data_IF_579370080369
#
_entry.id   IF_579370080369
#
_cell.length_a   1.000
_cell.length_b   1.000
_cell.length_c   1.000
_cell.angle_alpha   90.00
_cell.angle_beta   90.00
_cell.angle_gamma   90.00
#
_symmetry.space_group_name_H-M   'P 1'
#
loop_
_entity.id
_entity.type
_entity.pdbx_description
1 polymer ?
#
# COMPACT_ATOMS: atom_id res chain seq x y z
N UNK A 1 46.43 14.47 -47.17
CA UNK A 1 46.14 13.76 -45.52
C UNK A 1 45.72 15.10 -44.76
N UNK A 2 45.47 16.05 -44.73
CA UNK A 2 45.59 16.70 -43.76
C UNK A 2 43.96 17.04 -42.99
N UNK A 3 43.18 16.82 -44.63
CA UNK A 3 41.83 16.75 -44.29
C UNK A 3 41.32 15.47 -44.06
N UNK A 4 41.33 14.67 -43.90
CA UNK A 4 40.99 13.44 -43.19
C UNK A 4 41.17 13.63 -41.79
N UNK A 5 42.62 14.05 -41.28
CA UNK A 5 42.91 13.75 -40.27
C UNK A 5 42.04 14.82 -39.29
N UNK A 6 41.64 15.95 -39.61
CA UNK A 6 40.44 17.06 -39.00
C UNK A 6 39.58 16.61 -38.93
N UNK A 7 39.02 15.74 -39.93
CA UNK A 7 37.43 15.28 -39.91
C UNK A 7 37.30 14.20 -38.86
N UNK A 8 38.62 13.40 -39.02
CA UNK A 8 38.54 12.05 -37.98
C UNK A 8 38.59 12.89 -36.52
N UNK A 9 39.31 13.96 -36.27
CA UNK A 9 39.24 14.96 -34.64
C UNK A 9 38.31 15.16 -34.43
N UNK A 10 37.34 16.08 -35.76
CA UNK A 10 35.78 16.54 -35.23
C UNK A 10 34.99 15.36 -35.01
N UNK A 11 35.03 14.28 -35.74
CA UNK A 11 33.89 13.28 -35.38
C UNK A 11 34.29 12.52 -33.69
N UNK A 12 35.50 12.76 -33.16
CA UNK A 12 35.75 11.91 -32.22
C UNK A 12 35.93 12.68 -30.70
N UNK A 13 35.85 14.52 -31.35
CA UNK A 13 35.58 14.75 -30.34
C UNK A 13 33.68 15.20 -29.87
N UNK A 14 33.07 14.90 -30.89
CA UNK A 14 31.22 15.39 -31.03
C UNK A 14 31.28 13.84 -30.42
N UNK A 15 31.65 12.91 -30.24
CA UNK A 15 31.79 11.21 -29.67
C UNK A 15 32.20 11.67 -28.14
N UNK A 16 32.81 11.69 -28.00
CA UNK A 16 33.20 12.17 -26.46
C UNK A 16 32.63 13.23 -25.56
N UNK A 17 32.13 14.19 -26.44
CA UNK A 17 31.04 15.07 -25.95
C UNK A 17 29.02 14.23 -25.59
N UNK A 18 28.94 13.55 -26.77
CA UNK A 18 28.25 12.76 -26.52
C UNK A 18 27.82 12.06 -25.74
N UNK A 19 29.09 11.09 -24.87
CA UNK A 19 29.10 10.31 -24.28
C UNK A 19 29.33 10.71 -22.68
N UNK A 20 29.90 12.26 -22.59
CA UNK A 20 29.92 12.82 -21.85
C UNK A 20 28.21 13.42 -21.51
N UNK A 21 27.67 14.16 -22.22
CA UNK A 21 26.25 14.09 -21.73
C UNK A 21 25.52 13.33 -21.41
N UNK A 22 25.29 12.15 -22.09
CA UNK A 22 24.97 10.82 -21.32
C UNK A 22 25.26 10.52 -19.88
N UNK A 23 26.60 10.05 -19.63
CA UNK A 23 26.94 10.03 -18.18
C UNK A 23 26.64 11.09 -17.91
N UNK A 24 26.54 12.30 -17.95
CA UNK A 24 25.67 13.38 -16.80
C UNK A 24 24.51 13.28 -16.81
N UNK A 25 23.44 13.24 -18.19
CA UNK A 25 22.37 12.43 -17.84
C UNK A 25 22.01 11.13 -17.11
N UNK A 26 22.86 10.25 -17.05
CA UNK A 26 23.08 9.22 -15.94
C UNK A 26 22.90 9.39 -14.76
N UNK A 27 23.94 10.46 -14.05
CA UNK A 27 24.09 10.66 -13.28
C UNK A 27 23.25 11.57 -12.29
N UNK A 28 22.61 12.85 -13.51
CA UNK A 28 21.42 13.52 -12.87
C UNK A 28 20.25 12.90 -12.58
N UNK A 29 20.42 11.60 -13.35
CA UNK A 29 18.98 10.77 -13.47
C UNK A 29 18.75 9.72 -12.31
N UNK A 30 20.31 9.17 -11.50
CA UNK A 30 20.82 8.14 -10.47
C UNK A 30 20.41 9.05 -9.29
N UNK A 31 20.51 10.86 -9.52
CA UNK A 31 20.60 11.34 -8.15
C UNK A 31 18.77 11.80 -7.85
N UNK A 32 18.46 12.20 -9.33
CA UNK A 32 17.11 12.05 -9.00
C UNK A 32 15.77 10.91 -8.82
N UNK A 33 16.36 9.56 -8.91
CA UNK A 33 15.24 8.47 -8.48
C UNK A 33 15.73 8.11 -6.94
N UNK A 34 15.92 8.83 -6.56
CA UNK A 34 16.31 8.43 -5.14
C UNK A 34 14.38 7.80 -4.60
N UNK A 35 13.93 6.83 -4.75
CA UNK A 35 12.97 6.54 -5.06
C UNK A 35 12.31 6.85 -2.97
N UNK A 36 11.40 7.79 -2.99
CA UNK A 36 10.78 8.01 -1.69
C UNK A 36 10.58 6.57 -0.76
N UNK A 37 11.90 6.54 -0.56
CA UNK A 37 12.02 5.40 0.88
C UNK A 37 11.39 5.97 2.29
N UNK A 38 10.13 5.33 2.34
CA UNK A 38 9.44 6.18 3.87
C UNK A 38 10.49 5.11 4.72
N UNK A 39 10.93 5.52 5.97
CA UNK A 39 11.74 5.06 6.72
C UNK A 39 10.82 4.15 7.58
N UNK A 40 11.27 2.75 7.37
CA UNK A 40 10.99 1.55 7.52
C UNK A 40 11.69 1.64 9.06
N UNK A 41 10.00 2.66 9.86
CA UNK A 41 10.35 2.37 10.89
C UNK A 41 9.79 1.05 11.15
N UNK A 42 11.65 0.39 11.81
CA UNK A 42 10.50 -1.09 12.46
C UNK A 42 10.95 -0.32 13.52
N UNK A 43 9.29 -0.54 14.21
CA UNK A 43 9.51 -0.28 15.93
C UNK A 43 9.38 -2.13 16.35
N UNK A 44 10.79 -1.88 16.48
CA UNK A 44 11.45 -3.02 17.79
C UNK A 44 10.80 -2.92 18.94
N UNK A 45 10.24 -1.45 18.70
CA UNK A 45 9.55 -1.42 20.31
C UNK A 45 8.95 -2.48 20.98
N UNK A 46 10.27 -3.21 21.96
CA UNK A 46 9.74 -4.28 23.26
C UNK A 46 9.30 -2.80 24.14
N UNK A 47 9.33 -1.72 24.87
CA UNK A 47 9.12 -1.18 25.73
C UNK A 47 8.52 -0.05 25.90
N UNK A 48 7.84 0.19 25.14
CA UNK A 48 6.05 0.95 25.18
C UNK A 48 5.05 0.53 24.57
N UNK A 49 3.95 -0.05 25.70
CA UNK A 49 3.07 -0.05 25.57
C UNK A 49 2.28 0.54 24.52
N UNK A 50 2.00 -0.07 23.57
CA UNK A 50 1.60 0.85 22.28
C UNK A 50 0.40 1.62 22.46
N UNK A 51 0.54 3.02 22.63
CA UNK A 51 -0.75 4.23 22.88
C UNK A 51 -1.75 3.70 21.90
N UNK A 52 -2.72 3.11 21.72
CA UNK A 52 -3.95 2.58 21.42
C UNK A 52 -4.55 3.85 20.65
N UNK A 53 -4.69 4.05 19.46
CA UNK A 53 -5.14 4.94 19.03
C UNK A 53 -6.62 4.84 18.69
N UNK A 54 -7.33 5.77 18.94
CA UNK A 54 -8.93 5.38 19.18
C UNK A 54 -9.01 5.96 17.57
N UNK A 55 -10.31 5.79 16.86
CA UNK A 55 -10.40 6.15 15.88
C UNK A 55 -11.32 6.77 16.24
N UNK A 56 -11.30 8.34 16.09
CA UNK A 56 -12.84 9.63 16.71
C UNK A 56 -13.50 9.69 15.66
N UNK A 57 -13.75 9.49 14.47
CA UNK A 57 -14.26 9.57 13.34
C UNK A 57 -14.68 8.50 12.23
N UNK A 58 -16.07 8.71 12.32
CA UNK A 58 -16.70 7.69 11.48
C UNK A 58 -16.62 7.93 9.51
N UNK A 59 -16.17 6.50 8.93
CA UNK A 59 -16.05 6.98 7.70
C UNK A 59 -16.98 6.48 7.05
N UNK A 60 -18.52 6.68 6.23
CA UNK A 60 -19.00 6.68 5.51
C UNK A 60 -18.71 6.36 3.97
N UNK A 61 -19.06 4.68 3.40
CA UNK A 61 -18.92 4.21 2.36
C UNK A 61 -19.54 3.27 1.84
N UNK A 62 -19.60 3.39 0.40
CA UNK A 62 -19.96 2.03 -0.32
C UNK A 62 -18.99 0.71 -0.93
N UNK A 63 -19.59 -0.18 -0.51
CA UNK A 63 -19.00 -1.66 -0.69
C UNK A 63 -19.41 -1.63 -1.94
N UNK A 64 -18.45 -2.61 -2.45
CA UNK A 64 -18.66 -4.15 -3.88
C UNK A 64 -19.99 -4.21 -4.14
N UNK A 65 -20.49 -4.14 -3.73
CA UNK A 65 -22.52 -4.69 -3.56
C UNK A 65 -23.24 -3.51 -3.83
N UNK A 66 -22.49 -2.27 -3.71
CA UNK A 66 -23.49 -1.07 -3.87
C UNK A 66 -24.29 -0.95 -2.50
N UNK A 67 -23.89 -1.19 -1.41
CA UNK A 67 -24.56 -1.17 0.02
C UNK A 67 -23.61 -0.39 0.55
N UNK A 68 -24.27 0.71 1.43
CA UNK A 68 -24.09 1.93 1.89
C UNK A 68 -23.63 1.22 3.38
N UNK A 69 -22.15 1.37 3.87
CA UNK A 69 -22.01 0.95 5.04
C UNK A 69 -20.88 2.07 5.79
N UNK A 70 -20.53 1.76 7.10
CA UNK A 70 -19.48 2.93 7.89
C UNK A 70 -18.65 1.67 8.50
N UNK A 71 -17.59 2.15 8.58
CA UNK A 71 -16.34 1.34 9.66
C UNK A 71 -16.89 1.48 11.06
N UNK A 72 -17.84 2.15 11.03
CA UNK A 72 -18.15 1.57 12.81
C UNK A 72 -19.30 0.47 12.58
N UNK A 73 -19.70 0.27 11.52
CA UNK A 73 -20.08 -1.09 11.70
C UNK A 73 -19.63 -2.42 12.12
N UNK A 74 -18.27 -2.14 12.24
CA UNK A 74 -16.93 -2.99 12.55
C UNK A 74 -16.75 -2.90 14.04
N UNK A 75 -17.76 -2.06 14.64
CA UNK A 75 -17.72 -2.64 16.16
C UNK A 75 -17.64 -3.82 16.55
N UNK A 76 -16.73 -4.00 17.61
CA UNK A 76 -17.10 -5.63 18.10
C UNK A 76 -16.46 -6.67 17.30
N UNK A 77 -15.69 -5.84 16.05
CA UNK A 77 -15.04 -7.01 15.16
C UNK A 77 -13.75 -6.61 15.63
N UNK A 78 -12.68 -8.14 15.16
CA UNK A 78 -11.24 -7.63 15.16
C UNK A 78 -11.50 -7.29 13.54
N UNK A 79 -10.68 -6.36 12.84
CA UNK A 79 -10.64 -6.10 11.44
C UNK A 79 -9.13 -5.51 11.26
N UNK A 80 -8.84 -6.16 9.63
CA UNK A 80 -7.84 -5.45 9.23
C UNK A 80 -8.08 -4.37 8.32
N UNK A 81 -7.70 -3.29 8.09
CA UNK A 81 -7.70 -2.22 7.26
C UNK A 81 -6.68 -2.11 5.81
N UNK A 82 -6.45 -2.21 4.66
CA UNK A 82 -5.41 -2.38 3.55
C UNK A 82 -5.81 -0.50 2.39
N UNK A 83 -5.21 0.15 2.25
CA UNK A 83 -5.32 1.15 1.54
C UNK A 83 -5.59 0.21 0.24
N UNK A 84 -6.17 0.69 -1.09
CA UNK A 84 -5.88 -0.05 -2.21
C UNK A 84 -6.36 0.88 -3.20
N UNK A 85 -6.07 1.05 -4.95
CA UNK A 85 -7.35 0.93 -5.46
C UNK A 85 -7.41 0.61 -6.70
N UNK A 86 -8.62 -0.12 -7.12
CA UNK A 86 -8.85 -1.33 -8.24
C UNK A 86 -8.20 -1.66 -9.49
N UNK A 87 -7.81 -0.17 -9.93
CA UNK A 87 -6.71 -0.52 -11.39
C UNK A 87 -5.56 0.05 -11.07
N UNK A 88 -5.20 -0.55 -10.21
CA UNK A 88 -3.70 -1.02 -9.61
C UNK A 88 -2.97 -2.61 -10.07
N UNK A 89 -2.88 -2.47 -11.45
CA UNK A 89 -1.89 -4.12 -12.20
C UNK A 89 -1.24 -4.41 -10.51
N UNK A 90 -0.07 -3.34 -10.21
CA UNK A 90 1.06 -3.48 -8.95
C UNK A 90 0.30 -4.12 -7.78
N UNK A 91 -0.78 -3.42 -7.40
CA UNK A 91 -1.33 -3.44 -5.96
C UNK A 91 -2.12 -4.96 -5.51
N UNK A 92 -2.27 -5.71 -6.45
CA UNK A 92 -2.90 -6.78 -6.61
C UNK A 92 -1.99 -7.84 -6.80
N UNK A 93 -1.00 -7.80 -7.14
CA UNK A 93 0.51 -8.43 -7.40
C UNK A 93 1.32 -8.18 -5.38
N UNK A 94 1.01 -6.90 -5.16
CA UNK A 94 2.02 -6.87 -3.85
C UNK A 94 1.18 -6.96 -3.00
N UNK A 95 -0.31 -6.75 -2.94
CA UNK A 95 -0.99 -7.09 -1.43
C UNK A 95 -1.92 -8.26 -1.24
N UNK A 96 -2.41 -8.51 -2.84
CA UNK A 96 -3.36 -9.38 -2.54
C UNK A 96 -2.95 -11.07 -2.33
N UNK A 97 -2.13 -11.65 -2.25
CA UNK A 97 -1.55 -12.61 -2.08
C UNK A 97 -1.66 -13.32 -0.51
N UNK A 98 -1.15 -11.34 0.43
CA UNK A 98 -1.11 -11.37 1.88
C UNK A 98 -2.69 -11.72 2.25
N UNK A 99 -3.31 -10.37 1.17
CA UNK A 99 -4.61 -10.31 1.82
C UNK A 99 -5.29 -11.73 2.07
N UNK A 100 -5.16 -12.08 1.09
CA UNK A 100 -6.02 -13.71 0.63
C UNK A 100 -5.48 -14.57 1.64
N UNK A 101 -4.26 -14.72 1.88
CA UNK A 101 -3.74 -15.67 3.39
C UNK A 101 -4.38 -15.45 4.28
N UNK A 102 -4.19 -14.21 4.54
CA UNK A 102 -4.86 -13.81 5.76
C UNK A 102 -6.83 -13.77 5.71
N UNK A 103 -7.17 -13.85 4.70
CA UNK A 103 -8.69 -14.34 4.56
C UNK A 103 -8.85 -15.77 4.63
N UNK A 104 -8.25 -16.42 4.10
CA UNK A 104 -8.20 -17.75 3.70
C UNK A 104 -8.59 -18.20 5.74
N UNK A 105 -7.31 -17.87 6.33
CA UNK A 105 -6.79 -18.48 7.64
C UNK A 105 -8.19 -17.92 8.17
N UNK A 106 -8.97 -16.68 8.64
CA UNK A 106 -9.95 -16.22 9.29
C UNK A 106 -11.11 -15.86 8.97
N UNK A 107 -11.21 -16.43 7.77
CA UNK A 107 -12.89 -16.34 6.91
C UNK A 107 -13.60 -16.80 7.50
N UNK A 108 -13.55 -17.94 8.34
CA UNK A 108 -14.45 -18.96 9.09
C UNK A 108 -14.61 -18.15 10.64
N UNK A 109 -14.26 -16.84 11.30
CA UNK A 109 -14.46 -16.38 12.42
C UNK A 109 -15.52 -15.63 12.12
N UNK A 110 -16.44 -15.40 12.33
CA UNK A 110 -17.33 -14.44 12.22
C UNK A 110 -17.07 -13.13 13.10
N UNK A 111 -16.17 -13.28 13.80
CA UNK A 111 -15.51 -11.74 14.79
C UNK A 111 -14.38 -11.06 14.02
N UNK A 112 -14.27 -12.19 12.24
CA UNK A 112 -12.96 -11.08 11.66
C UNK A 112 -13.87 -10.33 10.47
N UNK A 113 -13.23 -9.23 10.10
CA UNK A 113 -13.25 -8.48 9.01
C UNK A 113 -11.75 -8.17 8.16
N UNK A 114 -12.09 -7.78 6.93
CA UNK A 114 -11.15 -6.78 6.40
C UNK A 114 -11.60 -5.69 5.42
N UNK A 115 -11.22 -5.03 5.66
CA UNK A 115 -11.64 -3.40 4.53
C UNK A 115 -10.55 -3.01 3.80
N UNK A 116 -11.23 -3.31 2.87
CA UNK A 116 -10.16 -1.90 1.80
C UNK A 116 -10.65 -1.13 1.63
N UNK A 117 -9.68 0.12 1.77
CA UNK A 117 -10.37 1.73 1.52
C UNK A 117 -9.51 1.97 0.49
N UNK A 118 -10.29 2.13 -1.33
CA UNK A 118 -9.85 2.99 -1.83
C UNK A 118 -9.15 4.27 -1.99
N UNK A 119 -8.11 4.92 -2.58
CA UNK A 119 -7.29 5.92 -2.58
C UNK A 119 -7.68 6.68 -3.47
N UNK A 120 -8.49 6.08 -4.87
CA UNK A 120 -8.98 6.63 -5.56
C UNK A 120 -10.22 6.60 -5.87
N UNK A 121 -11.20 7.08 -4.99
CA UNK A 121 -12.67 6.52 -5.01
C UNK A 121 -13.21 7.38 -6.03
N UNK A 122 -12.50 8.65 -7.06
CA UNK A 122 -12.89 9.07 -8.18
C UNK A 122 -13.09 8.13 -9.27
N UNK A 123 -12.20 6.50 -9.10
CA UNK A 123 -12.09 5.86 -10.89
C UNK A 123 -12.55 4.41 -9.74
N UNK A 124 -12.67 4.54 -8.76
CA UNK A 124 -12.95 2.88 -8.38
C UNK A 124 -14.49 2.68 -7.65
N UNK A 125 -15.43 2.78 -9.08
CA UNK A 125 -16.95 2.84 -8.46
C UNK A 125 -17.24 1.39 -8.04
N UNK A 126 -18.39 1.34 -7.80
CA UNK A 126 -18.66 0.24 -6.64
C UNK A 126 -18.60 -0.75 -8.07
N UNK A 127 -18.89 -1.05 -9.48
CA UNK A 127 -18.67 -2.10 -10.27
C UNK A 127 -17.08 -2.61 -10.59
N UNK A 128 -16.52 -1.82 -10.09
CA UNK A 128 -14.90 -2.06 -10.49
C UNK A 128 -14.47 -2.41 -9.13
N UNK A 129 -15.14 -2.48 -8.18
CA UNK A 129 -14.76 -2.79 -6.50
C UNK A 129 -15.58 -4.43 -6.46
N UNK A 130 -16.80 -4.53 -7.21
CA UNK A 130 -17.38 -5.82 -7.31
C UNK A 130 -16.10 -6.75 -8.10
N UNK A 131 -15.67 -6.88 -9.19
CA UNK A 131 -14.79 -6.74 -10.05
C UNK A 131 -13.71 -7.53 -9.30
N UNK A 132 -13.28 -6.47 -8.88
CA UNK A 132 -11.67 -6.62 -7.86
C UNK A 132 -12.02 -7.47 -7.02
N UNK A 133 -12.62 -7.83 -5.93
CA UNK A 133 -13.52 -8.53 -5.08
C UNK A 133 -13.94 -9.86 -5.24
N UNK A 134 -14.44 -9.61 -6.51
CA UNK A 134 -14.41 -11.22 -7.35
C UNK A 134 -12.96 -12.07 -7.90
N UNK A 135 -12.70 -11.46 -8.48
CA UNK A 135 -10.81 -11.90 -8.82
C UNK A 135 -9.98 -12.08 -7.72
N UNK A 136 -9.97 -11.34 -6.09
CA UNK A 136 -9.18 -11.77 -5.84
C UNK A 136 -10.38 -12.51 -4.95
N UNK A 137 -11.23 -13.23 -4.78
CA UNK A 137 -12.23 -14.54 -4.23
C UNK A 137 -12.62 -13.97 -2.99
N UNK A 138 -12.95 -12.91 -2.92
CA UNK A 138 -13.37 -11.89 -1.54
C UNK A 138 -15.06 -12.06 -1.39
N UNK A 139 -15.37 -12.40 0.08
CA UNK A 139 -17.32 -12.78 0.47
C UNK A 139 -17.51 -11.63 1.14
N UNK A 140 -18.71 -10.48 0.54
CA UNK A 140 -18.60 -8.79 1.14
C UNK A 140 -18.96 -9.01 2.51
N UNK A 141 -19.66 -10.89 3.27
CA UNK A 141 -19.81 -10.72 4.27
C UNK A 141 -18.78 -10.36 5.25
N UNK A 142 -17.89 -10.48 5.06
CA UNK A 142 -16.18 -10.09 5.76
C UNK A 142 -14.94 -9.82 5.20
N UNK A 143 -15.48 -9.28 3.78
CA UNK A 143 -14.18 -8.55 3.06
C UNK A 143 -15.11 -7.53 2.32
N UNK A 144 -14.71 -6.46 2.77
CA UNK A 144 -14.82 -5.51 1.81
C UNK A 144 -14.06 -4.46 0.87
N UNK A 145 -14.71 -4.00 -0.43
CA UNK A 145 -13.64 -3.14 -0.89
C UNK A 145 -14.72 -1.52 -1.15
N UNK A 146 -14.12 -0.56 -0.31
CA UNK A 146 -14.81 0.45 -0.06
C UNK A 146 -14.33 1.90 -0.73
N UNK A 147 -15.40 2.52 -1.48
CA UNK A 147 -15.44 4.00 -1.95
C UNK A 147 -16.00 4.60 -1.01
N UNK A 148 -15.42 5.31 -0.46
CA UNK A 148 -15.90 6.78 0.40
C UNK A 148 -16.10 8.22 -0.09
N UNK A 149 -16.26 8.01 -1.30
CA UNK A 149 -17.09 8.99 -2.34
C UNK A 149 -15.67 10.05 -3.44
N UNK A 150 -15.32 10.99 -1.75
CA UNK A 150 -14.33 12.04 -1.99
C UNK A 150 -12.75 12.01 -1.57
N UNK A 151 -11.79 11.80 -2.72
CA UNK A 151 -10.51 11.43 -2.10
C UNK A 151 -9.86 12.19 -1.77
N UNK A 152 -10.15 13.85 -1.47
CA UNK A 152 -9.75 14.35 0.01
C UNK A 152 -9.65 13.83 1.16
N UNK A 153 -11.75 14.01 1.33
CA UNK A 153 -12.17 12.94 2.73
C UNK A 153 -11.49 11.98 3.05
N UNK A 154 -11.26 11.27 2.03
CA UNK A 154 -10.71 9.40 2.19
C UNK A 154 -9.24 9.61 2.46
N UNK A 155 -8.39 10.42 1.75
CA UNK A 155 -7.03 10.53 2.49
C UNK A 155 -6.98 11.23 3.38
N UNK A 156 -7.40 12.47 3.83
CA UNK A 156 -7.15 12.30 5.33
C UNK A 156 -7.90 11.61 6.70
N UNK A 157 -9.05 10.76 6.15
CA UNK A 157 -9.41 10.18 7.06
C UNK A 157 -8.13 8.85 7.01
N UNK A 158 -7.80 8.35 6.22
CA UNK A 158 -6.88 7.63 6.11
C UNK A 158 -5.68 7.89 7.14
N UNK A 159 -4.60 8.66 6.81
CA UNK A 159 -3.55 9.58 7.32
C UNK A 159 -3.82 9.74 8.55
N UNK A 160 -5.21 10.72 8.98
CA UNK A 160 -5.65 11.34 10.83
C UNK A 160 -5.79 10.33 11.39
N UNK A 161 -7.08 9.18 10.84
CA UNK A 161 -7.87 8.49 12.27
C UNK A 161 -7.39 6.72 12.15
N UNK A 162 -6.38 6.59 10.55
CA UNK A 162 -5.84 4.91 10.40
C UNK A 162 -4.30 4.98 10.48
N UNK A 163 -3.78 6.48 10.54
CA UNK A 163 -2.32 6.42 10.52
C UNK A 163 -1.66 5.65 8.98
N UNK A 164 -2.04 5.47 8.27
CA UNK A 164 -1.20 5.23 6.82
C UNK A 164 -0.38 6.30 6.44
N UNK A 165 0.46 6.35 5.97
CA UNK A 165 1.49 6.98 5.58
C UNK A 165 1.07 8.06 4.08
N UNK A 166 0.96 9.46 4.20
CA UNK A 166 0.28 9.98 3.16
C UNK A 166 0.33 9.76 1.67
N UNK A 167 -0.76 9.64 1.35
CA UNK A 167 -1.24 9.57 -0.24
C UNK A 167 -0.70 10.86 -1.04
N UNK A 168 0.17 10.63 -2.06
CA UNK A 168 0.85 11.60 -2.93
C UNK A 168 0.06 11.40 -4.32
N UNK A 169 -0.14 12.30 -5.29
CA UNK A 169 -0.45 11.38 -6.56
C UNK A 169 1.02 11.57 -6.96
N UNK A 170 0.61 10.74 -8.32
CA UNK A 170 2.02 10.70 -8.84
C UNK A 170 2.36 11.78 -10.21
N UNK A 171 3.11 12.07 -10.28
CA UNK A 171 3.25 13.02 -11.78
C UNK A 171 3.50 12.73 -12.90
N UNK A 172 4.51 11.34 -12.82
CA UNK A 172 5.19 10.68 -13.99
C UNK A 172 4.27 10.12 -15.13
N UNK A 173 4.14 10.37 -16.10
CA UNK A 173 2.87 9.23 -16.74
C UNK A 173 3.05 8.18 -16.72
N UNK A 174 4.40 7.51 -16.92
CA UNK A 174 5.10 6.00 -17.45
C UNK A 174 4.53 5.60 -15.40
N UNK A 175 4.95 6.24 -14.62
CA UNK A 175 4.76 5.74 -13.12
C UNK A 175 3.04 5.32 -13.14
N UNK A 176 2.84 7.00 -13.42
CA UNK A 176 0.97 6.64 -13.46
C UNK A 176 0.64 5.13 -14.16
N UNK A 177 1.01 5.02 -14.97
CA UNK A 177 0.36 3.40 -15.90
C UNK A 177 0.93 2.17 -15.32
N UNK A 178 2.35 2.41 -15.00
CA UNK A 178 2.63 1.09 -14.26
C UNK A 178 1.58 1.34 -12.69
N UNK A 179 1.93 1.79 -12.01
CA UNK A 179 1.57 2.00 -10.43
C UNK A 179 0.36 2.63 -10.08
N UNK A 180 -0.52 3.33 -11.29
CA UNK A 180 -1.79 4.21 -10.56
C UNK A 180 -1.51 5.39 -10.41
N UNK A 181 -2.02 6.20 -10.24
CA UNK A 181 -2.96 7.62 -9.63
C UNK A 181 -2.10 8.10 -8.46
N UNK A 182 -2.06 7.58 -7.64
CA UNK A 182 -1.74 7.65 -5.89
C UNK A 182 -0.44 6.77 -5.51
N UNK A 183 0.53 7.40 -5.31
CA UNK A 183 1.58 6.69 -4.25
C UNK A 183 0.82 6.16 -2.48
N UNK A 184 0.74 5.53 -2.22
CA UNK A 184 -0.11 5.19 -0.81
C UNK A 184 0.49 4.00 -0.14
N UNK A 185 0.19 3.83 1.06
CA UNK A 185 1.17 2.91 2.16
C UNK A 185 0.64 1.57 1.20
N UNK A 186 1.47 0.44 1.69
CA UNK A 186 1.20 -1.00 1.20
C UNK A 186 1.08 -1.90 2.63
N UNK A 187 0.93 -0.98 4.19
CA UNK A 187 1.29 -2.02 5.18
C UNK A 187 -0.44 -1.89 5.53
N UNK A 188 -0.51 -3.12 6.20
CA UNK A 188 -1.99 -3.47 7.18
C UNK A 188 -1.85 -2.70 8.03
N UNK A 189 -3.03 -2.51 8.74
CA UNK A 189 -3.64 -2.11 9.76
C UNK A 189 -4.49 -2.73 10.67
N UNK A 190 -4.46 -3.47 11.99
CA UNK A 190 -5.25 -4.14 12.64
C UNK A 190 -5.84 -3.05 13.88
N UNK A 191 -7.14 -3.18 13.54
CA UNK A 191 -8.31 -2.40 14.68
C UNK A 191 -8.67 -3.69 15.43
N UNK A 192 -9.19 -3.14 16.60
CA UNK A 192 -9.52 -4.53 18.22
C UNK A 192 -11.13 -3.97 17.82
N UNK A 193 -11.51 -4.93 18.48
CA UNK A 193 -13.29 -4.42 18.67
C UNK A 193 -13.50 -3.16 19.66
N UNK A 194 -12.55 -2.57 20.00
CA UNK A 194 -12.88 -1.36 20.83
C UNK A 194 -12.83 -0.46 19.59
N UNK A 195 -12.52 -0.69 18.55
CA UNK A 195 -12.76 0.67 17.11
C UNK A 195 -10.83 1.20 17.41
N UNK A 196 -10.10 0.68 17.78
CA UNK A 196 -8.81 1.31 18.21
C UNK A 196 -7.49 0.61 17.17
N UNK A 197 -7.28 1.44 17.16
CA UNK A 197 -5.52 0.76 15.95
C UNK A 197 -4.65 -0.17 17.14
N UNK A 198 -4.28 -0.83 16.82
CA UNK A 198 -3.18 -1.80 17.69
C UNK A 198 -1.91 -2.03 17.02
N UNK A 199 -1.64 -1.88 15.90
CA UNK A 199 -0.49 -2.12 15.10
C UNK A 199 -0.45 -2.00 13.50
N UNK A 200 0.93 -2.23 13.03
CA UNK A 200 0.78 -1.70 11.43
C UNK A 200 1.76 -2.79 10.80
N UNK A 201 1.84 -3.33 10.17
CA UNK A 201 2.83 -4.71 9.28
C UNK A 201 3.08 -4.25 7.98
N UNK A 202 4.40 -3.87 7.72
CA UNK A 202 4.45 -3.37 6.13
C UNK A 202 4.96 -4.58 5.53
N UNK A 203 4.15 -5.33 5.18
CA UNK A 203 4.27 -6.80 4.50
C UNK A 203 5.04 -6.43 2.97
N UNK A 204 4.48 -5.59 2.48
CA UNK A 204 4.86 -5.76 0.93
C UNK A 204 6.18 -4.71 1.44
N UNK A 205 6.73 -4.05 1.62
CA UNK A 205 7.94 -3.26 2.12
C UNK A 205 9.24 -4.73 2.66
N UNK A 206 8.78 -5.57 3.34
CA UNK A 206 9.72 -6.38 3.84
C UNK A 206 9.26 -7.69 3.08
N UNK A 207 8.65 -8.04 1.92
CA UNK A 207 8.89 -8.45 0.87
C UNK A 207 9.63 -7.95 -0.45
N UNK A 208 9.50 -6.51 -0.74
CA UNK A 208 10.42 -6.40 -1.70
C UNK A 208 11.86 -6.60 -2.03
N UNK A 209 12.34 -6.77 -2.95
CA UNK A 209 13.36 -6.91 -3.41
C UNK A 209 14.38 -6.00 -2.02
N UNK A 210 14.26 -5.33 -2.17
CA UNK A 210 15.29 -3.95 -1.21
C UNK A 210 14.64 -4.86 0.79
N UNK A 211 14.05 -5.01 0.74
CA UNK A 211 13.46 -5.25 2.41
C UNK A 211 14.05 -6.95 2.31
N UNK A 212 14.01 -7.49 1.35
CA UNK A 212 14.87 -9.08 1.11
C UNK A 212 16.32 -8.67 1.14
N UNK A 213 16.86 -7.39 0.99
CA UNK A 213 18.30 -7.86 1.09
C UNK A 213 18.73 -7.09 2.09
N UNK A 214 17.87 -6.46 2.87
CA UNK A 214 18.22 -5.45 4.34
C UNK A 214 18.09 -6.91 5.49
N UNK A 215 16.92 -7.07 5.51
CA UNK A 215 16.73 -8.83 6.17
C UNK A 215 15.73 -9.61 5.83
N UNK A 216 16.10 -10.64 4.87
CA UNK A 216 15.36 -11.75 4.23
C UNK A 216 14.51 -12.38 4.98
N UNK A 217 14.83 -12.37 6.76
CA UNK A 217 13.73 -12.73 7.56
C UNK A 217 12.76 -11.86 8.33
N UNK A 218 12.85 -10.94 7.59
CA UNK A 218 11.65 -9.36 8.15
C UNK A 218 10.05 -10.36 7.85
N UNK A 219 9.94 -10.56 6.67
CA UNK A 219 8.88 -10.68 5.68
C UNK A 219 8.10 -11.93 6.62
N UNK A 220 8.73 -13.20 6.97
CA UNK A 220 7.94 -14.28 7.78
C UNK A 220 8.08 -14.08 8.96
N UNK A 221 8.86 -12.93 9.64
CA UNK A 221 8.68 -12.88 10.49
C UNK A 221 7.63 -12.01 11.48
N UNK A 222 7.35 -10.53 10.29
CA UNK A 222 5.97 -9.82 10.89
C UNK A 222 4.84 -10.88 10.23
N UNK A 223 4.84 -11.09 9.62
CA UNK A 223 3.86 -12.24 8.67
C UNK A 223 3.04 -12.88 9.87
N UNK A 224 3.86 -13.53 10.72
CA UNK A 224 3.59 -14.61 11.54
C UNK A 224 3.06 -13.58 13.01
N UNK A 225 3.88 -12.61 12.85
CA UNK A 225 3.54 -11.83 14.07
C UNK A 225 2.09 -10.92 14.13
N UNK A 226 1.61 -10.30 12.29
CA UNK A 226 0.51 -10.06 12.14
C UNK A 226 -0.74 -11.58 12.47
N UNK A 227 -0.63 -13.03 12.26
CA UNK A 227 -0.96 -14.07 12.63
C UNK A 227 -1.62 -14.06 13.87
N UNK A 228 -0.56 -14.12 14.80
CA UNK A 228 -0.69 -14.71 16.13
C UNK A 228 -1.24 -13.66 16.87
N UNK A 229 -1.31 -12.02 16.22
CA UNK A 229 -2.01 -10.73 16.73
C UNK A 229 -3.28 -10.86 16.52
N UNK A 230 -3.58 -11.03 15.23
CA UNK A 230 -5.13 -11.10 15.07
C UNK A 230 -5.76 -12.43 16.22
N UNK A 231 -5.08 -13.60 15.79
CA UNK A 231 -5.90 -14.93 17.28
C UNK A 231 -6.02 -14.08 18.45
N UNK A 232 -5.20 -13.41 19.00
CA UNK A 232 -4.73 -12.81 20.17
C UNK A 232 -5.66 -11.84 20.48
N UNK A 233 -6.06 -11.08 19.35
CA UNK A 233 -7.18 -9.64 19.23
C UNK A 233 -8.94 -10.81 19.63
N UNK A 234 -8.64 -11.92 18.56
CA UNK A 234 -9.90 -12.85 18.27
C UNK A 234 -10.25 -13.54 19.47
N UNK A 235 -9.52 -14.23 20.73
CA UNK A 235 -9.05 -14.84 21.69
C UNK A 235 -10.00 -13.97 22.68
N UNK A 236 -10.00 -12.75 23.15
CA UNK A 236 -10.56 -11.82 23.65
C UNK A 236 -12.18 -11.45 23.71
N UNK A 237 -12.54 -11.60 24.81
CA UNK A 237 -14.48 -11.58 24.69
C UNK A 237 -14.60 -10.51 24.92
#
# INVERSE_FOLDING_TARGET
>A
MKRTTTIALFYTGVAILCVGIVAIAMSLRSGLTTPYQAPIVIDTGREAAPQWLEIAKDLPAVNQDTQPVKLSDLRGKVWLVAEFFAVCPACAIRNGADLRGIYDEFKSNPDFHIACISVDPENDNPEKLADYGKAVGADSKNWWFLNAGDAKTTHTYLEQELKFFGIRPRTDPTDIEANGKYAHDLGFILVDRDFKVIGKWPLADARSEQGQKLDPTLYPKLKQELFDRIRLELSKK
#
